data_IF_956619048526
#
_entry.id   IF_956619048526
#
_cell.length_a   1.000
_cell.length_b   1.000
_cell.length_c   1.000
_cell.angle_alpha   90.00
_cell.angle_beta   90.00
_cell.angle_gamma   90.00
#
_symmetry.space_group_name_H-M   'P 1'
#
loop_
_entity.id
_entity.type
_entity.pdbx_description
1 polymer ?
#
# COMPACT_ATOMS: atom_id res chain seq x y z
N UNK A 1 17.03 8.46 -1.20
CA UNK A 1 15.93 7.63 -1.65
C UNK A 1 15.62 6.65 -2.39
N UNK A 2 14.87 5.41 -1.82
CA UNK A 2 14.84 4.22 -2.87
C UNK A 2 13.67 4.74 -3.85
N UNK A 3 13.53 4.77 -4.78
CA UNK A 3 12.79 4.76 -5.69
C UNK A 3 12.06 3.65 -5.85
N UNK A 4 10.80 3.52 -6.40
CA UNK A 4 9.53 2.68 -6.58
C UNK A 4 9.63 1.96 -7.95
N UNK A 5 10.09 0.39 -8.32
CA UNK A 5 10.19 0.24 -9.80
C UNK A 5 9.02 0.70 -10.26
N UNK A 6 9.25 1.09 -11.97
CA UNK A 6 8.28 1.45 -12.75
C UNK A 6 7.23 0.41 -12.62
N UNK A 7 5.85 0.78 -13.01
CA UNK A 7 4.62 0.05 -13.41
C UNK A 7 4.60 -0.56 -14.06
N UNK A 8 5.40 -0.93 -15.03
CA UNK A 8 5.28 -1.72 -16.50
C UNK A 8 5.95 -2.69 -15.53
N UNK A 9 7.21 -2.80 -14.97
CA UNK A 9 8.05 -3.92 -14.74
C UNK A 9 7.48 -4.36 -13.88
N UNK A 10 6.62 -3.84 -12.48
CA UNK A 10 5.46 -4.97 -11.30
C UNK A 10 4.85 -5.58 -12.04
N UNK A 11 4.02 -4.88 -13.31
CA UNK A 11 3.13 -5.63 -13.86
C UNK A 11 3.40 -6.89 -14.65
N UNK A 12 4.77 -6.50 -15.42
CA UNK A 12 5.17 -8.07 -16.27
C UNK A 12 5.93 -9.32 -14.90
N UNK A 13 6.72 -8.44 -13.89
CA UNK A 13 7.10 -9.73 -12.47
C UNK A 13 5.83 -9.99 -12.17
N UNK A 14 4.49 -9.66 -11.95
CA UNK A 14 3.50 -10.06 -11.80
C UNK A 14 2.96 -11.14 -12.20
N UNK A 15 2.87 -10.97 -13.41
CA UNK A 15 2.19 -11.74 -14.79
C UNK A 15 3.59 -13.14 -14.59
N UNK A 16 4.43 -12.80 -14.70
CA UNK A 16 5.60 -13.58 -15.09
C UNK A 16 5.66 -15.08 -13.50
N UNK A 17 5.53 -14.48 -12.30
CA UNK A 17 5.07 -15.43 -10.83
C UNK A 17 3.77 -15.99 -10.93
N UNK A 18 2.71 -15.39 -11.92
CA UNK A 18 1.01 -16.02 -11.77
C UNK A 18 0.60 -15.04 -10.79
N UNK A 19 0.65 -14.30 -10.43
CA UNK A 19 0.53 -13.57 -8.91
C UNK A 19 -1.24 -13.19 -9.51
N UNK A 20 -1.38 -12.71 -11.12
CA UNK A 20 -2.89 -12.35 -11.19
C UNK A 20 -3.05 -11.02 -10.65
N UNK A 21 -2.23 -10.09 -10.01
CA UNK A 21 -2.39 -8.62 -9.23
C UNK A 21 -1.76 -7.68 -10.26
N UNK A 22 -2.55 -6.45 -10.23
CA UNK A 22 -1.77 -5.42 -10.76
C UNK A 22 -0.73 -4.93 -9.89
N UNK A 23 0.04 -3.69 -10.41
CA UNK A 23 1.01 -3.10 -9.31
C UNK A 23 0.24 -2.21 -8.53
N UNK A 24 -0.22 -1.80 -8.59
CA UNK A 24 -1.45 -1.05 -7.54
C UNK A 24 -1.95 -1.71 -6.52
N UNK A 25 -2.23 -3.10 -6.61
CA UNK A 25 -3.00 -4.29 -5.81
C UNK A 25 -1.13 -4.81 -4.41
N UNK A 26 -0.37 -4.85 -6.13
CA UNK A 26 0.45 -5.45 -5.05
C UNK A 26 1.22 -4.14 -4.21
N UNK A 27 1.46 -3.03 -4.77
CA UNK A 27 2.01 -1.77 -3.82
C UNK A 27 0.92 -1.71 -2.26
N UNK A 28 -0.21 -1.75 -2.72
CA UNK A 28 -1.14 -1.16 -1.62
C UNK A 28 -1.16 -2.36 -0.31
N UNK A 29 -1.28 -4.05 -1.27
CA UNK A 29 -1.11 -5.05 -0.04
C UNK A 29 -0.04 -5.07 0.80
N UNK A 30 1.37 -4.86 -0.04
CA UNK A 30 2.53 -4.91 0.75
C UNK A 30 2.51 -3.73 1.85
N UNK A 31 2.05 -2.82 1.38
CA UNK A 31 2.42 -1.54 2.51
C UNK A 31 1.28 -1.80 3.36
N UNK A 32 0.12 -2.45 3.40
CA UNK A 32 -0.89 -2.62 4.23
C UNK A 32 -0.25 -3.48 5.41
N UNK A 33 0.10 -4.59 4.77
CA UNK A 33 0.96 -5.59 5.62
C UNK A 33 2.10 -4.98 6.20
N UNK A 34 2.85 -4.30 5.43
CA UNK A 34 4.12 -3.37 6.54
C UNK A 34 3.13 -2.65 7.46
N UNK A 35 2.49 -1.91 7.18
CA UNK A 35 1.66 -0.93 7.89
C UNK A 35 1.16 -1.28 9.25
N UNK A 36 0.88 -2.79 9.58
CA UNK A 36 0.18 -3.50 10.24
C UNK A 36 1.25 -4.16 11.75
N UNK A 37 2.42 -4.17 10.76
CA UNK A 37 3.40 -4.82 11.69
C UNK A 37 3.86 -6.05 11.28
N UNK A 38 3.57 -6.80 9.46
CA UNK A 38 3.88 -7.77 9.12
C UNK A 38 5.32 -8.01 9.03
N UNK A 39 5.71 -9.10 9.14
CA UNK A 39 7.46 -9.02 8.78
C UNK A 39 7.72 -8.68 7.24
N UNK A 40 9.05 -8.00 7.24
CA UNK A 40 9.38 -8.19 5.95
C UNK A 40 10.33 -9.65 5.81
N UNK A 41 9.53 -9.96 4.46
CA UNK A 41 9.93 -11.79 3.84
C UNK A 41 9.74 -11.32 2.89
N UNK A 42 10.82 -11.96 1.89
CA UNK A 42 10.88 -12.24 0.46
C UNK A 42 9.68 -12.96 0.32
N UNK A 43 8.87 -13.76 0.45
CA UNK A 43 7.81 -14.72 0.46
C UNK A 43 6.63 -13.92 0.72
N UNK A 44 6.74 -12.51 0.56
CA UNK A 44 5.23 -11.44 0.89
C UNK A 44 4.48 -11.51 -0.23
N UNK A 45 4.44 -11.40 -1.29
CA UNK A 45 3.48 -11.76 -2.38
C UNK A 45 1.80 -12.90 -1.47
N UNK A 46 2.66 -14.06 -1.36
CA UNK A 46 1.68 -15.05 -0.71
C UNK A 46 1.41 -14.53 0.24
N UNK A 47 1.91 -13.66 1.55
CA UNK A 47 1.26 -13.40 2.77
C UNK A 47 -0.20 -12.44 2.02
N UNK A 48 -0.08 -11.72 1.02
CA UNK A 48 -0.38 -10.34 1.08
C UNK A 48 -1.71 -10.59 -0.01
N UNK A 49 -1.54 -11.63 -0.59
CA UNK A 49 -3.00 -12.29 -1.51
C UNK A 49 -3.39 -13.49 -1.12
N UNK A 50 -3.02 -13.98 -0.04
CA UNK A 50 -3.50 -14.97 0.89
C UNK A 50 -3.49 -16.32 0.07
N UNK A 51 -2.29 -16.48 -0.56
CA UNK A 51 -1.75 -17.18 -0.97
C UNK A 51 -0.32 -17.79 -0.62
N UNK A 52 -0.16 -18.84 0.76
CA UNK A 52 1.12 -19.64 0.53
C UNK A 52 1.84 -20.44 -0.67
N UNK A 53 1.05 -20.82 -1.30
CA UNK A 53 1.22 -21.43 -2.77
C UNK A 53 2.15 -20.99 -3.72
N UNK A 54 2.32 -19.50 -3.32
CA UNK A 54 3.00 -18.73 -4.30
C UNK A 54 4.42 -18.68 -4.22
N UNK A 55 5.37 -18.27 -5.41
CA UNK A 55 6.88 -18.59 -5.37
C UNK A 55 6.82 -17.58 -4.56
N UNK A 56 7.82 -17.12 -4.05
CA UNK A 56 8.88 -16.08 -3.37
C UNK A 56 9.83 -15.70 -4.38
N UNK A 57 9.44 -14.18 -4.76
CA UNK A 57 10.15 -13.35 -5.65
C UNK A 57 11.87 -13.87 -5.55
N UNK A 58 12.45 -13.75 -6.26
CA UNK A 58 14.35 -13.81 -6.53
C UNK A 58 14.69 -12.44 -5.90
N UNK A 59 16.01 -12.55 -5.39
CA UNK A 59 16.52 -11.59 -4.62
C UNK A 59 17.73 -10.50 -5.99
N UNK A 60 16.49 -9.45 -5.64
CA UNK A 60 16.88 -8.41 -6.49
C UNK A 60 16.30 -8.32 -8.14
N UNK A 61 15.15 -9.48 -7.41
CA UNK A 61 14.31 -9.12 -8.64
C UNK A 61 13.35 -7.77 -8.66
N UNK A 62 12.43 -7.56 -9.53
CA UNK A 62 11.73 -6.23 -9.61
C UNK A 62 10.19 -5.91 -8.44
N UNK A 63 10.05 -7.25 -7.71
CA UNK A 63 9.49 -7.39 -6.69
C UNK A 63 9.87 -7.79 -5.24
N UNK A 64 11.31 -8.01 -5.59
CA UNK A 64 12.38 -7.82 -3.94
C UNK A 64 12.73 -6.39 -4.06
N UNK A 65 13.30 -5.77 -5.11
CA UNK A 65 13.26 -4.05 -4.73
C UNK A 65 11.85 -3.25 -4.69
N UNK A 66 10.73 -3.38 -5.01
CA UNK A 66 9.61 -3.09 -4.94
C UNK A 66 9.10 -3.43 -3.02
N UNK A 67 9.41 -4.55 -2.26
CA UNK A 67 9.26 -4.81 -0.91
C UNK A 67 10.47 -3.49 -0.03
N UNK A 68 12.13 -3.55 -0.94
CA UNK A 68 12.73 -2.60 -0.01
C UNK A 68 12.16 -1.37 -0.31
N UNK A 69 11.79 -1.17 -1.52
CA UNK A 69 11.74 0.52 -1.81
C UNK A 69 10.61 0.97 -0.49
N UNK A 70 9.44 0.35 -0.35
CA UNK A 70 8.48 0.24 0.40
C UNK A 70 8.78 0.32 1.83
N UNK A 71 9.74 -0.68 2.65
CA UNK A 71 10.18 -0.81 3.90
C UNK A 71 11.15 0.79 3.84
N UNK A 72 11.75 0.58 2.98
CA UNK A 72 12.96 2.21 3.34
C UNK A 72 12.08 3.54 3.00
N UNK A 73 10.74 3.46 3.03
CA UNK A 73 9.90 4.99 2.26
C UNK A 73 8.94 4.85 4.01
N UNK A 74 8.45 3.90 4.18
CA UNK A 74 7.79 3.70 5.78
C UNK A 74 8.29 4.01 7.17
N UNK A 75 9.87 3.66 6.66
CA UNK A 75 10.87 4.53 7.98
C UNK A 75 11.58 5.49 7.51
N UNK A 76 11.43 6.34 6.47
CA UNK A 76 12.02 7.29 6.56
C UNK A 76 11.15 8.62 6.94
N UNK A 77 12.18 9.67 8.14
CA UNK A 77 12.10 10.69 8.29
C UNK A 77 11.59 11.93 7.49
N UNK A 78 12.02 11.85 6.55
CA UNK A 78 11.74 12.70 5.64
C UNK A 78 10.32 12.88 5.01
N UNK A 79 9.55 11.64 5.24
CA UNK A 79 7.73 11.55 5.12
C UNK A 79 8.09 11.38 3.56
N UNK A 80 8.93 10.71 2.88
CA UNK A 80 9.02 10.46 1.27
C UNK A 80 8.15 9.28 0.84
N UNK A 81 7.23 8.52 1.35
CA UNK A 81 5.93 7.50 0.97
C UNK A 81 5.73 8.13 -0.37
N UNK A 82 5.47 7.39 -1.12
CA UNK A 82 4.88 7.89 -2.66
C UNK A 82 3.94 6.45 -2.84
N UNK A 83 2.81 7.02 -3.44
CA UNK A 83 1.67 5.72 -3.77
C UNK A 83 2.30 5.49 -5.44
N UNK A 84 1.95 4.13 -5.70
CA UNK A 84 2.14 3.48 -6.96
C UNK A 84 1.02 3.27 -7.55
N UNK A 85 -0.27 3.92 -8.42
CA UNK A 85 -1.35 3.99 -9.12
C UNK A 85 -1.18 3.18 -10.43
N UNK A 86 -0.91 4.35 -11.49
CA UNK A 86 -1.01 3.74 -12.88
C UNK A 86 0.12 4.51 -13.39
N UNK A 87 0.42 4.32 -14.47
CA UNK A 87 1.38 4.77 -15.89
C UNK A 87 1.82 6.13 -15.82
N UNK A 88 2.88 6.84 -15.54
CA UNK A 88 2.96 8.03 -15.84
C UNK A 88 2.30 8.81 -17.38
N UNK A 89 1.07 9.79 -17.43
CA UNK A 89 0.24 10.10 -18.07
C UNK A 89 -0.84 9.23 -18.27
N UNK A 90 -1.31 7.97 -17.34
CA UNK A 90 -2.83 7.73 -17.76
C UNK A 90 -3.85 8.48 -17.17
N UNK A 91 -5.19 8.40 -17.65
CA UNK A 91 -6.03 9.17 -17.88
C UNK A 91 -6.58 8.95 -15.97
N UNK A 92 -7.17 9.94 -15.57
CA UNK A 92 -7.67 10.40 -14.54
C UNK A 92 -8.45 9.27 -13.78
N UNK A 93 -9.84 8.68 -14.45
CA UNK A 93 -10.25 7.20 -14.46
C UNK A 93 -9.42 6.03 -13.82
N UNK A 94 -8.56 6.20 -14.58
CA UNK A 94 -7.92 5.04 -14.74
C UNK A 94 -6.55 5.13 -13.01
N UNK A 95 -6.15 6.12 -13.07
CA UNK A 95 -5.60 6.87 -11.79
C UNK A 95 -6.88 6.34 -10.29
N UNK A 96 -7.58 6.86 -10.99
CA UNK A 96 -8.99 6.86 -9.88
C UNK A 96 -8.83 5.22 -9.26
N UNK A 97 -9.39 4.56 -10.54
CA UNK A 97 -9.48 3.12 -10.09
C UNK A 97 -8.71 2.19 -9.61
N UNK A 98 -7.08 2.76 -9.48
CA UNK A 98 -6.05 2.50 -9.25
C UNK A 98 -5.80 2.64 -7.72
N UNK A 99 -6.34 4.02 -7.62
CA UNK A 99 -6.27 4.09 -5.82
C UNK A 99 -7.66 3.01 -5.34
N UNK A 100 -8.50 2.95 -5.66
CA UNK A 100 -9.48 2.66 -5.14
C UNK A 100 -9.26 0.85 -4.65
N UNK A 101 -8.18 0.61 -6.05
CA UNK A 101 -7.82 -0.93 -5.69
C UNK A 101 -6.54 -1.00 -4.65
N UNK A 102 -5.85 0.14 -4.83
CA UNK A 102 -4.70 0.29 -3.86
C UNK A 102 -5.23 0.37 -2.54
N UNK A 103 -6.43 1.07 -2.22
CA UNK A 103 -7.01 1.08 -0.88
C UNK A 103 -7.74 -0.57 -0.52
N UNK A 104 -8.34 -1.13 -1.34
CA UNK A 104 -8.37 -2.15 -1.04
C UNK A 104 -7.25 -2.95 -1.23
N UNK A 105 -6.47 -3.07 -1.49
CA UNK A 105 -5.48 -4.53 -1.08
C UNK A 105 -4.33 -3.86 -0.12
N UNK A 106 -4.40 -2.89 0.28
CA UNK A 106 -4.25 -1.83 1.41
C UNK A 106 -5.03 -2.91 3.06
N UNK A 107 -6.23 -2.55 2.54
CA UNK A 107 -6.87 -3.21 3.94
C UNK A 107 -7.06 -4.37 4.17
N UNK A 108 -6.66 -5.06 2.80
CA UNK A 108 -6.65 -6.34 3.01
C UNK A 108 -5.24 -6.98 3.25
N UNK A 109 -4.01 -6.15 2.90
CA UNK A 109 -2.73 -6.60 3.43
C UNK A 109 -2.66 -6.28 5.46
N UNK A 110 -3.31 -5.18 5.77
CA UNK A 110 -3.26 -4.67 7.06
C UNK A 110 -3.98 -5.52 7.70
N UNK A 111 -5.21 -6.01 7.13
CA UNK A 111 -6.13 -6.83 8.48
C UNK A 111 -5.05 -8.22 8.55
N UNK A 112 -4.68 -8.77 7.53
CA UNK A 112 -3.79 -9.94 7.17
C UNK A 112 -2.81 -10.09 8.32
N UNK A 113 -1.87 -9.66 8.45
CA UNK A 113 -0.97 -9.14 9.15
C UNK A 113 -1.37 -9.05 10.92
N UNK A 114 -2.91 -8.13 11.21
CA UNK A 114 -3.11 -7.91 12.12
C UNK A 114 -3.71 -9.01 12.71
N UNK A 115 -2.52 -10.19 13.94
CA UNK A 115 -2.92 -11.45 14.24
C UNK A 115 -4.16 -11.12 15.71
N UNK A 116 -4.30 -10.09 16.08
CA UNK A 116 -4.65 -9.22 16.71
C UNK A 116 -4.84 -8.01 16.70
N UNK A 117 -6.18 -7.40 16.15
CA UNK A 117 -6.45 -6.02 15.95
C UNK A 117 -5.54 -4.88 16.91
N UNK A 118 -5.22 -4.08 15.86
CA UNK A 118 -3.94 -3.70 16.46
C UNK A 118 -4.48 -2.46 17.15
N UNK A 119 -3.43 -1.87 18.73
CA UNK A 119 -4.25 -0.98 19.62
C UNK A 119 -4.08 0.69 18.10
N UNK A 120 -4.89 1.44 17.47
CA UNK A 120 -5.18 2.40 17.10
C UNK A 120 -5.23 4.07 17.73
N UNK A 121 -4.93 4.62 17.38
CA UNK A 121 -5.12 6.46 17.91
C UNK A 121 -6.70 6.59 17.57
N UNK A 122 -7.28 7.18 17.90
CA UNK A 122 -8.01 7.71 17.30
C UNK A 122 -8.24 7.66 16.19
N UNK A 123 -7.41 8.83 15.80
CA UNK A 123 -6.53 9.34 14.69
C UNK A 123 -6.95 8.06 13.26
N UNK A 124 -6.36 7.04 13.83
CA UNK A 124 -6.00 6.06 13.18
C UNK A 124 -7.21 4.72 13.14
N UNK A 125 -8.19 4.65 13.97
CA UNK A 125 -9.46 4.31 13.66
C UNK A 125 -9.86 5.00 12.74
N UNK A 126 -9.84 6.34 12.48
CA UNK A 126 -10.95 7.86 11.57
C UNK A 126 -10.25 7.25 10.32
N UNK A 127 -8.75 6.91 10.28
CA UNK A 127 -8.19 6.97 8.56
C UNK A 127 -8.12 5.57 8.36
N UNK A 128 -8.33 4.31 9.25
CA UNK A 128 -8.76 3.17 8.37
C UNK A 128 -10.24 3.10 8.15
N UNK A 129 -11.33 3.39 8.54
CA UNK A 129 -12.65 3.43 7.81
C UNK A 129 -12.86 4.52 6.79
N UNK A 130 -12.00 5.89 6.53
CA UNK A 130 -12.13 6.25 5.31
C UNK A 130 -11.32 5.75 4.40
N UNK A 131 -10.46 5.11 4.94
CA UNK A 131 -9.91 4.07 3.77
C UNK A 131 -10.48 3.46 3.27
N UNK A 132 -11.51 2.67 4.23
CA UNK A 132 -12.52 1.80 3.51
C UNK A 132 -13.70 2.23 2.79
N UNK A 133 -14.23 3.41 2.68
CA UNK A 133 -14.99 4.28 2.22
C UNK A 133 -14.48 4.38 0.69
N UNK A 134 -13.26 4.79 0.58
CA UNK A 134 -12.54 4.78 -0.65
C UNK A 134 -12.44 3.51 -1.53
N UNK A 135 -12.14 2.16 -0.61
CA UNK A 135 -12.34 1.41 -1.31
C UNK A 135 -13.78 0.12 -1.35
N UNK A 136 -14.45 1.64 -1.21
CA UNK A 136 -16.37 1.06 -1.74
C UNK A 136 -16.32 2.07 -2.99
N UNK A 137 -15.87 3.14 -3.09
CA UNK A 137 -16.04 3.81 -4.04
C UNK A 137 -15.73 3.37 -5.60
N UNK A 138 -16.42 4.10 -6.39
CA UNK A 138 -16.39 3.88 -7.64
C UNK A 138 -16.06 4.95 -8.66
N UNK A 139 -15.25 4.61 -9.44
CA UNK A 139 -14.82 5.63 -10.61
C UNK A 139 -15.44 6.58 -11.19
N UNK A 140 -16.86 5.55 -11.36
CA UNK A 140 -17.83 6.60 -12.85
C UNK A 140 -18.39 7.62 -12.12
N UNK A 141 -17.87 7.93 -10.82
CA UNK A 141 -18.40 9.36 -9.99
C UNK A 141 -17.40 10.51 -10.16
N UNK A 142 -16.15 10.11 -10.88
CA UNK A 142 -15.50 11.25 -11.65
C UNK A 142 -15.32 11.76 -12.41
N UNK A 143 -16.24 12.61 -13.26
CA UNK A 143 -15.92 13.33 -14.21
C UNK A 143 -14.24 13.94 -15.03
N UNK A 144 -14.05 13.97 -15.99
CA UNK A 144 -12.66 14.49 -16.11
C UNK A 144 -12.72 16.14 -16.63
N UNK A 145 -13.06 16.45 -15.27
CA UNK A 145 -12.87 18.35 -14.99
C UNK A 145 -11.67 18.55 -14.23
N UNK A 146 -11.32 19.60 -14.41
CA UNK A 146 -9.96 20.05 -13.20
C UNK A 146 -10.11 19.72 -12.59
N UNK A 147 -11.47 20.19 -11.84
CA UNK A 147 -12.27 20.56 -10.59
C UNK A 147 -11.50 18.83 -9.92
N UNK A 148 -11.81 17.99 -10.84
CA UNK A 148 -11.49 16.19 -10.39
C UNK A 148 -10.28 15.28 -10.43
N UNK A 149 -9.21 16.15 -11.15
CA UNK A 149 -7.78 16.39 -10.68
C UNK A 149 -7.27 17.01 -9.31
N UNK A 150 -7.48 18.04 -9.20
CA UNK A 150 -7.38 18.33 -8.17
C UNK A 150 -7.69 17.71 -6.34
N UNK A 151 -9.28 17.11 -7.01
CA UNK A 151 -9.43 16.42 -5.64
C UNK A 151 -9.07 14.79 -5.75
N UNK A 152 -8.33 14.85 -6.62
CA UNK A 152 -7.79 13.19 -6.70
C UNK A 152 -6.43 13.30 -5.48
N UNK A 153 -5.83 14.50 -6.01
CA UNK A 153 -4.42 14.65 -5.68
C UNK A 153 -4.87 15.08 -4.40
N UNK A 154 -5.45 15.58 -3.89
CA UNK A 154 -6.18 15.73 -2.24
C UNK A 154 -6.45 14.58 -1.74
N UNK A 155 -7.35 13.41 -2.33
CA UNK A 155 -7.32 11.82 -1.71
C UNK A 155 -5.83 10.91 -1.84
N UNK A 156 -5.17 11.07 -2.75
CA UNK A 156 -3.81 10.72 -2.25
C UNK A 156 -3.24 11.18 -1.62
N UNK A 157 -2.91 12.30 -1.27
CA UNK A 157 -2.14 12.88 0.21
C UNK A 157 -2.49 12.54 1.16
N UNK A 158 -3.87 12.11 1.45
CA UNK A 158 -4.48 12.14 2.30
C UNK A 158 -4.59 10.43 2.60
N UNK A 159 -4.20 9.33 1.48
CA UNK A 159 -3.76 8.18 1.72
C UNK A 159 -2.60 7.86 2.34
N UNK A 160 -1.85 8.62 1.75
CA UNK A 160 -0.54 8.35 1.86
C UNK A 160 -0.02 9.21 3.30
N UNK A 161 -0.91 10.04 3.97
CA UNK A 161 -1.02 10.60 5.10
C UNK A 161 -1.18 9.30 6.08
N UNK A 162 -2.69 9.11 5.72
CA UNK A 162 -2.96 7.70 6.65
C UNK A 162 -2.43 6.46 6.81
N UNK A 163 -1.66 6.64 5.57
CA UNK A 163 -0.54 4.63 5.65
C UNK A 163 0.40 5.48 6.66
N UNK A 164 0.77 6.61 7.05
CA UNK A 164 1.96 6.93 7.80
C UNK A 164 1.68 6.64 9.21
N UNK A 165 0.49 7.22 9.52
CA UNK A 165 0.09 7.30 10.53
C UNK A 165 -0.51 6.04 11.25
N UNK A 166 -0.92 5.01 10.62
CA UNK A 166 -1.44 3.71 10.76
C UNK A 166 -0.01 2.96 11.18
N UNK A 167 0.83 3.13 9.91
CA UNK A 167 2.10 2.82 10.20
C UNK A 167 2.41 3.22 11.98
N UNK A 168 2.63 3.94 11.97
CA UNK A 168 3.44 4.94 13.57
C UNK A 168 2.56 3.74 15.01
N UNK A 169 1.35 4.06 14.76
CA UNK A 169 0.67 3.44 15.54
C UNK A 169 0.91 2.10 15.82
N UNK A 170 0.83 1.28 14.89
CA UNK A 170 1.08 -0.34 14.73
C UNK A 170 2.73 -0.39 15.24
N UNK A 171 3.47 0.49 14.47
CA UNK A 171 4.79 -0.54 14.69
C UNK A 171 5.85 0.27 15.56
N UNK A 172 5.87 1.73 15.50
CA UNK A 172 6.40 2.83 15.98
C UNK A 172 6.39 2.76 18.16
N UNK A 173 4.50 2.33 17.92
CA UNK A 173 3.75 2.58 19.28
C UNK A 173 4.34 1.49 19.64
N UNK A 174 4.41 -0.22 19.19
CA UNK A 174 4.41 -1.35 19.86
C UNK A 174 6.08 -1.55 20.13
N UNK A 175 7.04 -0.61 19.20
CA UNK A 175 8.52 -0.74 19.82
C UNK A 175 8.73 0.38 20.80
N UNK A 176 8.37 1.43 21.19
CA UNK A 176 8.22 1.95 22.26
C UNK A 176 7.49 1.18 23.63
N UNK A 177 6.33 0.74 23.51
CA UNK A 177 6.24 -0.36 24.99
C UNK A 177 6.69 -1.32 24.85
N UNK A 178 7.54 -1.84 24.12
CA UNK A 178 8.34 -3.23 24.13
C UNK A 178 9.83 -2.73 24.96
N UNK A 179 10.35 -1.09 24.97
CA UNK A 179 11.14 -0.76 25.50
C UNK A 179 11.18 -0.08 27.04
N UNK A 180 9.85 -0.02 27.08
CA UNK A 180 9.68 0.26 28.52
C UNK A 180 9.38 -1.06 29.65
N UNK A 181 9.18 -2.30 29.34
CA UNK A 181 9.33 -3.60 29.42
C UNK A 181 10.54 -4.30 29.49
#
# INVERSE_FOLDING_TARGET
MTELPAVHDILQASRSLGLAASAAELHGGLCGWLAAGGADLPEWPGKVLADDGLPAPEPGSVLDRLRQAVVAQLEDRDFAFELLLAEPGAPLQARTDALFDWCRAFLGGFGLAADKRPVLSEEGEEALQDLARLAQASSDQFDSADEDEDALAEIEEFVRVAVLLLHGDCVMGARHRQRLN
#
